data_IF_004985720262
#
_entry.id   IF_004985720262
#
_cell.length_a   1.000
_cell.length_b   1.000
_cell.length_c   1.000
_cell.angle_alpha   90.00
_cell.angle_beta   90.00
_cell.angle_gamma   90.00
#
_symmetry.space_group_name_H-M   'P 1'
#
loop_
_entity.id
_entity.type
_entity.pdbx_description
1 polymer ?
#
# COMPACT_ATOMS: atom_id res chain seq x y z
N UNK A 1 49.42 -43.00 -16.61
CA UNK A 1 50.57 -43.20 -16.32
C UNK A 1 50.67 -41.95 -15.66
N UNK A 2 51.00 -41.16 -14.52
CA UNK A 2 51.79 -41.62 -13.57
C UNK A 2 50.98 -41.66 -11.86
N UNK A 3 50.28 -42.51 -11.24
CA UNK A 3 49.76 -41.98 -9.64
C UNK A 3 50.52 -40.45 -8.65
N UNK A 4 50.19 -39.95 -8.69
CA UNK A 4 50.27 -39.01 -7.17
C UNK A 4 50.00 -39.65 -5.99
N UNK A 5 50.58 -41.10 -5.13
CA UNK A 5 51.19 -40.63 -3.77
C UNK A 5 51.14 -39.94 -3.31
N UNK A 6 51.07 -39.60 -1.97
CA UNK A 6 50.46 -40.59 -0.64
C UNK A 6 50.43 -39.63 0.15
N UNK A 7 49.49 -39.93 1.62
CA UNK A 7 49.74 -40.31 3.08
C UNK A 7 49.27 -38.80 3.62
N UNK A 8 48.57 -39.60 5.12
CA UNK A 8 47.90 -38.88 5.67
C UNK A 8 48.68 -38.70 7.02
N UNK A 9 48.66 -37.56 7.80
CA UNK A 9 47.92 -37.86 9.49
C UNK A 9 49.24 -37.18 10.13
N UNK A 10 48.08 -36.23 11.10
CA UNK A 10 48.80 -35.48 11.82
C UNK A 10 47.42 -35.28 12.79
N UNK A 11 46.82 -35.69 14.01
CA UNK A 11 46.40 -34.88 15.49
C UNK A 11 45.77 -33.78 15.65
N UNK A 12 44.77 -34.31 16.14
CA UNK A 12 43.77 -33.44 16.86
C UNK A 12 44.13 -32.15 18.03
N UNK A 13 43.74 -31.11 18.29
CA UNK A 13 43.91 -30.33 18.96
C UNK A 13 42.26 -29.73 19.68
N UNK A 14 41.59 -30.48 20.44
CA UNK A 14 40.39 -29.68 21.05
C UNK A 14 40.81 -28.46 22.09
N UNK A 15 39.61 -27.42 22.05
CA UNK A 15 39.31 -26.18 22.44
C UNK A 15 38.26 -25.61 22.63
N UNK A 16 37.48 -26.54 23.93
CA UNK A 16 36.76 -25.30 24.34
C UNK A 16 36.79 -24.58 25.43
N UNK A 17 35.84 -23.12 25.23
CA UNK A 17 35.57 -22.02 25.85
C UNK A 17 34.79 -20.79 25.51
N UNK A 18 33.51 -20.70 25.90
CA UNK A 18 33.00 -20.47 27.26
C UNK A 18 31.79 -19.63 26.73
N UNK A 19 30.74 -19.80 26.56
CA UNK A 19 29.59 -18.82 26.95
C UNK A 19 29.07 -18.53 28.41
N UNK A 20 29.18 -17.73 29.27
CA UNK A 20 28.87 -17.39 30.37
C UNK A 20 28.12 -16.36 30.27
N UNK A 21 27.38 -15.92 30.03
CA UNK A 21 26.46 -14.43 30.41
C UNK A 21 25.70 -14.77 31.97
N UNK A 22 26.45 -13.87 32.90
CA UNK A 22 25.38 -14.18 34.68
C UNK A 22 24.71 -13.49 34.45
N UNK A 23 23.63 -14.05 34.62
CA UNK A 23 22.16 -13.59 35.35
C UNK A 23 22.28 -13.41 36.97
N UNK A 24 22.32 -12.10 37.19
CA UNK A 24 22.59 -11.95 38.76
C UNK A 24 21.24 -12.37 39.30
N UNK A 25 21.33 -13.41 40.26
CA UNK A 25 20.23 -13.29 41.44
C UNK A 25 20.71 -11.68 42.10
N UNK A 26 19.26 -11.42 42.48
CA UNK A 26 18.80 -10.52 43.17
C UNK A 26 18.50 -10.91 44.25
N UNK A 27 18.80 -10.69 45.63
CA UNK A 27 18.11 -11.65 46.70
C UNK A 27 16.87 -10.88 46.63
N UNK A 28 15.68 -11.50 47.45
CA UNK A 28 14.14 -10.89 47.64
C UNK A 28 14.38 -9.84 48.59
N UNK A 29 13.67 -8.92 48.61
CA UNK A 29 13.56 -8.14 49.81
C UNK A 29 12.78 -8.96 50.85
N UNK A 30 13.01 -9.34 52.12
CA UNK A 30 12.42 -9.54 53.12
C UNK A 30 11.17 -8.37 53.72
N UNK A 31 10.32 -8.76 53.60
CA UNK A 31 8.85 -7.88 53.96
C UNK A 31 8.91 -7.78 55.09
N UNK A 32 9.16 -8.01 56.51
CA UNK A 32 8.86 -7.51 57.95
C UNK A 32 7.33 -7.82 57.56
N UNK A 33 6.45 -8.13 58.39
CA UNK A 33 4.69 -8.36 58.10
C UNK A 33 4.62 -7.28 59.72
N UNK A 34 3.77 -6.25 59.21
CA UNK A 34 3.13 -5.74 60.17
C UNK A 34 1.75 -6.35 59.50
N UNK A 35 1.01 -6.98 60.60
CA UNK A 35 -0.38 -7.38 60.55
C UNK A 35 -1.53 -6.23 61.41
N UNK A 36 -2.15 -5.83 60.16
CA UNK A 36 -3.50 -5.43 59.91
C UNK A 36 -4.51 -5.78 59.70
N UNK A 37 -5.56 -5.70 60.35
CA UNK A 37 -7.03 -6.42 60.37
C UNK A 37 -7.53 -6.49 59.00
N UNK A 38 -7.99 -7.42 58.68
CA UNK A 38 -8.46 -8.47 57.13
C UNK A 38 -9.19 -7.24 56.91
N UNK A 39 -9.35 -7.04 55.40
CA UNK A 39 -10.48 -6.93 54.27
C UNK A 39 -9.66 -8.04 52.99
N UNK A 40 -10.18 -9.24 52.74
CA UNK A 40 -9.89 -9.63 51.25
C UNK A 40 -10.22 -8.27 49.99
N UNK A 41 -8.77 -8.46 49.36
CA UNK A 41 -8.74 -7.86 48.16
C UNK A 41 -8.66 -8.86 47.24
N UNK A 42 -8.58 -10.01 46.30
CA UNK A 42 -8.16 -10.24 45.41
C UNK A 42 -7.32 -9.68 44.64
N UNK A 43 -6.31 -9.75 44.33
CA UNK A 43 -4.93 -9.09 43.30
C UNK A 43 -5.94 -9.37 42.46
N UNK A 44 -6.15 -8.81 41.41
CA UNK A 44 -6.60 -9.51 39.68
C UNK A 44 -5.19 -9.53 39.19
N UNK A 45 -4.59 -10.60 39.10
CA UNK A 45 -3.89 -10.39 38.01
C UNK A 45 -3.77 -10.17 36.91
N UNK A 46 -4.10 -9.21 36.76
CA UNK A 46 -3.51 -8.76 35.14
C UNK A 46 -2.45 -8.85 34.21
N UNK A 47 -2.70 -10.04 34.15
CA UNK A 47 -2.00 -11.18 32.84
C UNK A 47 -2.44 -9.93 31.16
N UNK A 48 -1.68 -8.88 31.33
CA UNK A 48 -2.30 -7.67 30.46
C UNK A 48 -0.43 -7.46 29.46
N UNK A 49 0.00 -8.20 28.61
CA UNK A 49 1.15 -8.14 27.95
C UNK A 49 0.81 -6.15 27.68
N UNK A 50 1.95 -5.50 28.00
CA UNK A 50 2.04 -4.71 28.06
C UNK A 50 2.69 -3.89 26.00
N UNK A 51 1.46 -3.05 25.44
CA UNK A 51 2.34 -3.02 24.09
C UNK A 51 2.98 -2.79 23.79
N UNK A 52 4.31 -3.21 23.34
CA UNK A 52 5.85 -2.66 23.15
C UNK A 52 5.80 -1.24 22.35
N UNK A 53 6.54 -0.30 23.22
CA UNK A 53 6.20 0.70 22.56
C UNK A 53 7.38 0.91 21.39
N UNK A 54 6.12 1.47 20.29
CA UNK A 54 7.23 1.58 18.99
C UNK A 54 8.46 2.36 19.03
N UNK A 55 9.27 1.91 18.60
CA UNK A 55 10.79 2.94 18.70
C UNK A 55 10.70 4.24 17.77
N UNK A 56 10.95 5.05 18.07
CA UNK A 56 10.78 6.70 17.14
C UNK A 56 11.00 6.16 15.46
N UNK A 57 11.89 5.41 14.74
CA UNK A 57 12.57 4.90 13.89
C UNK A 57 11.38 4.04 13.13
N UNK A 58 10.54 3.67 13.84
CA UNK A 58 9.13 2.89 12.57
C UNK A 58 8.06 3.70 12.26
N UNK A 59 8.38 5.78 13.02
CA UNK A 59 7.14 6.40 12.40
C UNK A 59 8.04 6.72 11.23
N UNK A 60 8.57 6.79 11.20
CA UNK A 60 9.52 7.07 9.47
C UNK A 60 9.34 6.37 8.30
N UNK A 61 8.94 5.11 8.96
CA UNK A 61 8.89 4.71 7.47
C UNK A 61 7.77 5.06 6.53
N UNK A 62 7.59 5.58 5.47
CA UNK A 62 6.42 5.71 4.85
C UNK A 62 5.03 4.45 5.00
N UNK A 63 3.95 4.54 4.98
CA UNK A 63 2.87 3.66 5.36
C UNK A 63 2.47 3.53 3.86
N UNK A 64 2.70 2.13 3.81
CA UNK A 64 2.49 1.54 2.22
C UNK A 64 0.74 2.36 2.12
N UNK A 65 1.12 2.53 0.65
CA UNK A 65 -0.29 3.02 0.62
C UNK A 65 -1.46 1.82 0.86
N UNK A 66 -2.53 2.84 1.62
CA UNK A 66 -3.54 1.89 1.96
C UNK A 66 -4.62 1.43 1.21
N UNK A 67 -4.72 0.32 0.62
CA UNK A 67 -5.79 -0.48 -0.02
C UNK A 67 -6.80 -1.07 0.08
N UNK A 68 -7.85 -0.67 -0.83
CA UNK A 68 -9.84 -0.86 -0.65
C UNK A 68 -10.00 -1.96 -1.72
N UNK A 69 -11.04 -2.68 -0.95
CA UNK A 69 -11.87 -3.80 -1.71
C UNK A 69 -12.44 -2.64 -2.36
N UNK A 70 -12.80 -3.59 -3.61
CA UNK A 70 -13.98 -3.14 -5.01
C UNK A 70 -15.20 -1.83 -4.07
N UNK A 71 -16.00 -3.15 -3.22
CA UNK A 71 -17.34 -2.77 -3.22
C UNK A 71 -16.89 -1.03 -2.73
N UNK A 72 -15.73 -1.07 -1.00
CA UNK A 72 -15.88 0.40 -0.66
C UNK A 72 -15.21 1.60 -1.47
N UNK A 73 -14.73 0.95 -2.51
CA UNK A 73 -14.11 1.95 -3.67
C UNK A 73 -15.30 2.46 -4.00
N UNK A 74 -16.07 1.74 -5.02
CA UNK A 74 -17.50 1.97 -5.68
C UNK A 74 -18.40 2.72 -4.55
N UNK A 75 -18.37 2.25 -3.40
CA UNK A 75 -19.11 2.89 -2.06
C UNK A 75 -18.80 4.66 -2.13
N UNK A 76 -17.41 4.52 -1.97
CA UNK A 76 -16.68 5.96 -1.77
C UNK A 76 -17.02 7.26 -3.31
N UNK A 77 -17.38 6.49 -4.24
CA UNK A 77 -17.08 6.94 -5.43
C UNK A 77 -18.20 7.29 -5.72
N UNK A 78 -19.51 6.44 -5.65
CA UNK A 78 -20.81 6.78 -5.39
C UNK A 78 -21.34 7.51 -4.49
N UNK A 79 -21.08 7.74 -3.17
CA UNK A 79 -21.20 8.83 -2.33
C UNK A 79 -20.87 10.38 -2.22
N UNK A 80 -19.38 10.27 -3.21
CA UNK A 80 -19.11 11.65 -3.48
C UNK A 80 -20.22 11.98 -5.47
N UNK A 81 -20.48 11.26 -5.76
CA UNK A 81 -21.55 11.27 -6.94
C UNK A 81 -20.58 11.33 -8.18
N UNK A 82 -19.67 10.32 -8.51
CA UNK A 82 -19.01 9.84 -8.87
C UNK A 82 -19.85 8.13 -10.07
N UNK A 83 -19.20 7.91 -10.67
CA UNK A 83 -20.36 7.10 -11.32
C UNK A 83 -19.29 6.01 -11.72
N UNK A 84 -19.51 4.37 -12.02
CA UNK A 84 -18.62 3.28 -12.12
C UNK A 84 -18.98 2.58 -13.16
N UNK A 85 -18.75 2.01 -14.23
CA UNK A 85 -19.07 1.33 -15.27
C UNK A 85 -17.92 0.03 -15.56
N UNK A 86 -18.62 -1.05 -16.34
CA UNK A 86 -18.13 -2.63 -16.53
C UNK A 86 -18.65 -2.83 -17.87
N UNK A 87 -17.62 -2.51 -19.07
CA UNK A 87 -18.21 -2.81 -20.63
C UNK A 87 -18.80 -4.39 -20.01
N UNK A 88 -17.88 -5.67 -19.42
CA UNK A 88 -17.40 -6.79 -19.52
C UNK A 88 -18.55 -7.28 -18.41
N UNK A 89 -19.68 -6.32 -17.76
CA UNK A 89 -20.16 -6.47 -16.88
C UNK A 89 -19.42 -7.23 -15.41
N UNK A 90 -18.80 -6.81 -15.21
CA UNK A 90 -18.04 -7.71 -14.45
C UNK A 90 -16.80 -7.00 -13.37
N UNK A 91 -16.54 -7.78 -12.29
CA UNK A 91 -15.59 -6.59 -11.71
C UNK A 91 -14.43 -7.89 -10.77
N UNK A 92 -14.20 -8.73 -12.04
CA UNK A 92 -12.87 -9.76 -11.30
C UNK A 92 -11.49 -8.91 -11.98
N UNK A 93 -10.38 -8.82 -11.54
CA UNK A 93 -9.35 -7.80 -11.48
C UNK A 93 -8.31 -8.63 -12.86
N UNK A 94 -8.63 -9.86 -12.68
CA UNK A 94 -8.08 -10.88 -13.44
C UNK A 94 -8.36 -10.84 -14.78
N UNK A 95 -9.48 -10.19 -15.42
CA UNK A 95 -10.12 -10.52 -16.68
C UNK A 95 -10.38 -8.96 -16.83
N UNK A 96 -9.75 -8.60 -17.80
CA UNK A 96 -9.31 -6.95 -19.23
C UNK A 96 -10.31 -6.29 -19.39
N UNK A 97 -11.60 -7.37 -19.29
CA UNK A 97 -12.99 -6.64 -19.97
C UNK A 97 -13.83 -6.27 -18.71
N UNK A 98 -13.23 -6.47 -17.27
CA UNK A 98 -14.45 -6.33 -16.32
C UNK A 98 -13.34 -4.72 -15.63
N UNK A 99 -14.10 -3.78 -15.09
CA UNK A 99 -13.37 -2.53 -14.09
C UNK A 99 -13.34 -3.09 -12.81
N UNK A 100 -12.34 -3.74 -12.17
CA UNK A 100 -11.76 -3.81 -11.25
C UNK A 100 -11.51 -2.94 -10.65
N UNK A 101 -12.44 -2.07 -8.74
CA UNK A 101 -11.55 -1.55 -7.93
C UNK A 101 -10.94 -2.29 -7.15
N UNK A 102 -10.29 -3.66 -6.96
CA UNK A 102 -9.85 -4.13 -6.05
C UNK A 102 -8.26 -3.70 -5.82
N UNK A 103 -8.25 -3.91 -4.56
CA UNK A 103 -6.84 -3.63 -3.95
C UNK A 103 -6.19 -2.20 -4.77
N UNK A 104 -7.28 -1.34 -5.02
CA UNK A 104 -6.92 0.41 -5.78
C UNK A 104 -6.59 0.81 -4.31
N UNK A 105 -5.32 2.16 -4.49
CA UNK A 105 -5.28 2.88 -3.39
C UNK A 105 -6.53 3.03 -3.40
N UNK A 106 -6.43 3.78 -1.66
CA UNK A 106 -7.30 4.94 -1.11
C UNK A 106 -7.27 6.27 -1.66
N UNK A 107 -5.67 6.71 -1.78
CA UNK A 107 -5.57 8.03 -2.34
C UNK A 107 -5.90 7.74 -4.06
N UNK A 108 -5.91 7.11 -4.97
CA UNK A 108 -6.20 6.82 -5.72
C UNK A 108 -7.65 7.25 -6.23
N UNK A 109 -8.45 6.95 -5.11
CA UNK A 109 -10.09 7.11 -4.85
C UNK A 109 -10.49 8.46 -4.21
N UNK A 110 -9.19 8.87 -3.37
CA UNK A 110 -9.50 10.63 -2.67
C UNK A 110 -8.96 11.37 -3.77
N UNK A 111 -7.99 11.14 -4.60
CA UNK A 111 -7.70 12.25 -5.96
C UNK A 111 -8.60 12.49 -6.68
N UNK A 112 -9.42 10.77 -7.21
CA UNK A 112 -10.39 11.42 -8.13
C UNK A 112 -11.50 12.12 -7.88
N UNK A 113 -11.73 11.76 -6.81
CA UNK A 113 -12.86 12.35 -6.04
C UNK A 113 -12.65 13.96 -5.78
N UNK A 114 -11.44 14.27 -5.51
CA UNK A 114 -10.79 15.54 -5.68
C UNK A 114 -11.02 16.05 -7.20
N UNK A 115 -10.67 15.56 -8.12
CA UNK A 115 -10.74 15.82 -9.31
C UNK A 115 -12.31 16.17 -9.42
N UNK A 116 -13.12 15.08 -9.28
CA UNK A 116 -14.95 15.16 -9.35
C UNK A 116 -15.40 16.54 -8.92
N UNK A 117 -14.63 17.10 -7.62
CA UNK A 117 -15.22 17.98 -7.05
C UNK A 117 -14.26 19.76 -7.52
N UNK A 118 -13.30 19.81 -7.51
CA UNK A 118 -12.72 20.86 -8.44
C UNK A 118 -12.95 21.19 -9.91
N UNK A 119 -13.40 20.27 -10.38
CA UNK A 119 -13.86 20.21 -12.04
C UNK A 119 -15.51 20.93 -12.09
N UNK A 120 -15.97 20.29 -11.18
CA UNK A 120 -17.32 19.74 -11.18
C UNK A 120 -18.01 19.17 -12.49
N UNK A 121 -17.33 17.90 -13.27
CA UNK A 121 -17.83 17.83 -14.10
C UNK A 121 -18.49 16.26 -13.40
N UNK A 122 -19.28 16.15 -14.73
CA UNK A 122 -19.52 14.21 -14.08
C UNK A 122 -18.32 13.44 -14.50
N UNK A 123 -18.20 12.60 -13.71
CA UNK A 123 -17.05 11.47 -14.02
C UNK A 123 -17.46 9.56 -14.08
N UNK A 124 -17.10 9.20 -14.75
CA UNK A 124 -17.42 7.73 -15.14
C UNK A 124 -15.93 7.57 -15.20
N UNK A 125 -16.18 6.19 -13.74
CA UNK A 125 -14.46 5.30 -13.93
C UNK A 125 -15.13 4.06 -14.90
N UNK A 126 -14.09 4.12 -15.59
CA UNK A 126 -14.24 2.25 -16.82
C UNK A 126 -13.06 1.84 -16.60
N UNK A 127 -11.65 2.16 -15.95
CA UNK A 127 -10.97 1.17 -15.74
C UNK A 127 -10.59 1.58 -14.69
N UNK A 128 -9.48 0.21 -13.95
CA UNK A 128 -9.15 0.26 -12.73
C UNK A 128 -7.63 -0.46 -12.43
N UNK A 129 -7.97 -1.56 -12.04
CA UNK A 129 -6.93 -2.53 -11.65
C UNK A 129 -7.17 -3.75 -12.37
N UNK A 130 -7.84 -4.22 -13.40
CA UNK A 130 -7.68 -5.11 -13.77
C UNK A 130 -6.14 -5.52 -15.16
N UNK A 131 -6.60 -6.70 -15.41
CA UNK A 131 -5.68 -7.20 -16.33
C UNK A 131 -5.35 -6.51 -17.77
N UNK A 132 -4.70 -6.65 -18.37
CA UNK A 132 -4.67 -6.03 -19.90
C UNK A 132 -3.69 -4.70 -20.10
N UNK A 133 -3.17 -3.95 -18.63
CA UNK A 133 -2.65 -2.75 -18.64
C UNK A 133 -1.24 -2.94 -18.83
N UNK A 134 -0.56 -2.03 -19.13
CA UNK A 134 0.93 -1.64 -19.18
C UNK A 134 1.28 -2.21 -17.57
N UNK A 135 3.02 -3.31 -17.39
CA UNK A 135 3.16 -3.24 -16.08
C UNK A 135 3.89 -2.01 -15.64
N UNK A 136 4.41 -1.99 -14.64
CA UNK A 136 5.08 -0.82 -14.12
C UNK A 136 5.11 -0.42 -12.46
N UNK A 137 5.49 0.43 -11.92
CA UNK A 137 5.76 0.92 -10.53
C UNK A 137 4.12 1.78 -10.46
N UNK A 138 4.21 2.54 -11.46
CA UNK A 138 2.91 3.41 -11.24
C UNK A 138 1.94 2.90 -12.26
N UNK A 139 1.26 1.56 -12.44
CA UNK A 139 0.19 0.88 -12.85
C UNK A 139 -0.74 1.05 -12.57
N UNK A 140 -1.56 0.76 -13.24
CA UNK A 140 -3.44 -0.35 -13.25
C UNK A 140 -3.39 -1.13 -11.74
N UNK A 141 -2.80 -1.86 -12.39
CA UNK A 141 -2.56 -3.30 -11.42
C UNK A 141 -1.96 -3.25 -9.67
N UNK A 142 -0.94 -1.65 -9.63
CA UNK A 142 -1.19 -1.69 -8.26
C UNK A 142 -1.70 -0.52 -7.88
N UNK A 143 -2.99 -0.16 -8.62
CA UNK A 143 -3.68 0.75 -7.85
C UNK A 143 -3.51 2.51 -7.96
N UNK A 144 -2.75 2.52 -8.98
CA UNK A 144 -1.96 4.36 -9.42
C UNK A 144 -3.04 5.03 -10.28
N UNK A 145 -3.23 4.47 -11.04
CA UNK A 145 -4.21 4.56 -12.38
C UNK A 145 -5.40 4.35 -12.11
N UNK A 146 -6.38 4.95 -12.87
CA UNK A 146 -7.70 4.88 -12.88
C UNK A 146 -8.19 5.05 -14.58
N UNK A 147 -8.85 4.69 -15.47
CA UNK A 147 -9.52 5.38 -16.75
C UNK A 147 -11.08 6.01 -16.56
N UNK A 148 -11.05 6.93 -16.97
CA UNK A 148 -12.26 7.58 -17.13
C UNK A 148 -13.09 8.05 -18.27
N UNK A 149 -14.02 7.67 -18.61
CA UNK A 149 -14.82 8.42 -20.16
C UNK A 149 -14.32 9.75 -20.06
N UNK A 150 -14.28 10.53 -21.59
CA UNK A 150 -14.50 11.45 -21.68
C UNK A 150 -15.50 11.81 -21.80
N UNK A 151 -16.10 13.44 -21.37
CA UNK A 151 -16.68 13.75 -21.80
C UNK A 151 -16.64 15.32 -21.96
N UNK A 152 -17.09 16.68 -22.54
CA UNK A 152 -17.20 17.70 -22.89
C UNK A 152 -16.52 18.46 -21.47
N UNK A 153 -16.91 18.36 -20.43
CA UNK A 153 -16.80 19.34 -19.59
C UNK A 153 -15.45 18.48 -19.04
N UNK A 154 -15.18 17.50 -18.63
CA UNK A 154 -13.88 16.91 -18.15
C UNK A 154 -12.52 17.53 -19.31
N UNK A 155 -12.91 17.27 -20.36
CA UNK A 155 -11.81 17.28 -21.59
C UNK A 155 -11.80 18.55 -21.22
N UNK A 156 -12.74 19.64 -21.17
CA UNK A 156 -11.72 21.07 -21.46
C UNK A 156 -11.69 21.55 -19.60
N UNK A 157 -12.11 20.77 -19.02
CA UNK A 157 -11.02 21.38 -17.60
C UNK A 157 -9.96 20.73 -17.42
N UNK A 158 -9.28 19.80 -18.23
CA UNK A 158 -7.99 19.08 -17.35
C UNK A 158 -7.20 20.27 -18.85
N UNK A 159 -7.62 20.50 -20.21
CA UNK A 159 -6.65 20.86 -21.40
C UNK A 159 -7.10 21.90 -20.87
N UNK A 160 -8.07 22.70 -20.42
CA UNK A 160 -7.61 24.43 -19.91
C UNK A 160 -6.80 24.65 -18.67
N UNK A 161 -6.66 23.50 -17.68
CA UNK A 161 -6.64 24.13 -16.61
C UNK A 161 -4.70 23.22 -16.09
N UNK A 162 -4.29 22.88 -17.19
CA UNK A 162 -3.01 21.98 -16.77
C UNK A 162 -2.65 21.80 -18.19
N UNK A 163 -1.17 22.17 -18.10
CA UNK A 163 -0.38 22.52 -19.55
C UNK A 163 0.13 21.09 -19.60
N UNK A 164 0.01 20.79 -21.59
CA UNK A 164 0.92 19.37 -21.87
C UNK A 164 2.16 19.58 -21.56
N UNK A 165 2.21 18.42 -21.27
CA UNK A 165 3.75 17.83 -20.39
C UNK A 165 4.56 17.35 -21.60
N UNK A 166 4.08 16.52 -23.02
CA UNK A 166 4.54 15.33 -23.60
C UNK A 166 3.85 14.81 -24.71
N UNK A 167 4.12 13.80 -25.28
CA UNK A 167 3.51 12.68 -25.62
C UNK A 167 3.97 11.49 -25.54
N UNK A 168 3.05 10.41 -24.95
CA UNK A 168 3.61 8.80 -25.07
C UNK A 168 3.90 8.33 -26.59
N UNK A 169 4.49 7.31 -26.86
CA UNK A 169 4.72 6.92 -27.87
C UNK A 169 3.75 6.15 -28.28
N UNK A 170 2.47 5.98 -28.11
CA UNK A 170 0.99 5.62 -28.15
C UNK A 170 0.48 6.61 -29.14
N UNK A 171 1.08 7.73 -28.82
CA UNK A 171 0.38 9.50 -29.45
C UNK A 171 -0.47 9.90 -28.30
N UNK A 172 -0.65 9.29 -27.03
CA UNK A 172 -1.66 10.31 -25.95
C UNK A 172 -0.49 11.57 -25.97
N UNK A 173 -1.17 12.58 -25.76
CA UNK A 173 -1.17 13.57 -25.28
C UNK A 173 -1.02 13.76 -23.75
N UNK A 174 -0.03 13.96 -23.15
CA UNK A 174 -0.09 14.55 -21.38
C UNK A 174 -0.47 15.54 -21.32
N UNK A 175 -1.11 15.91 -19.96
CA UNK A 175 -1.12 16.61 -19.46
C UNK A 175 -0.89 16.88 -17.77
N UNK A 176 -0.48 17.40 -17.08
CA UNK A 176 0.30 17.30 -15.66
C UNK A 176 -0.51 19.02 -15.06
N UNK A 177 -0.75 18.30 -13.78
CA UNK A 177 -1.11 18.57 -12.37
C UNK A 177 0.20 19.39 -11.68
N UNK A 178 0.07 20.60 -11.05
CA UNK A 178 1.48 20.84 -10.30
C UNK A 178 1.79 19.81 -9.50
N UNK A 179 0.24 19.48 -8.74
CA UNK A 179 0.28 17.79 -7.82
C UNK A 179 0.73 16.83 -8.58
N UNK A 180 1.16 16.97 -9.30
CA UNK A 180 2.23 15.48 -10.15
C UNK A 180 1.22 14.12 -10.54
N UNK A 181 0.01 14.55 -10.66
CA UNK A 181 -1.11 13.12 -11.51
C UNK A 181 -1.02 14.04 -13.17
N UNK A 182 -1.10 13.21 -13.63
CA UNK A 182 -0.74 13.10 -14.96
C UNK A 182 -2.12 12.41 -15.95
N UNK A 183 -2.36 13.27 -16.91
CA UNK A 183 -3.99 13.01 -17.27
C UNK A 183 -2.96 12.66 -18.92
N UNK A 184 -3.29 11.33 -19.62
CA UNK A 184 -3.06 10.84 -20.93
C UNK A 184 -4.18 10.91 -21.54
N UNK A 185 -4.39 11.70 -22.66
CA UNK A 185 -5.41 11.58 -23.70
C UNK A 185 -5.07 10.71 -24.38
N UNK A 186 -5.60 9.45 -24.20
CA UNK A 186 -5.76 8.40 -25.14
C UNK A 186 -7.82 8.72 -25.66
N UNK A 187 -7.47 7.78 -26.89
CA UNK A 187 -8.49 7.94 -28.06
C UNK A 187 -9.83 8.02 -27.31
N UNK A 188 -10.62 7.06 -26.44
CA UNK A 188 -11.76 6.81 -26.17
C UNK A 188 -11.86 6.77 -24.81
N UNK A 189 -10.88 6.96 -23.80
CA UNK A 189 -10.63 7.52 -22.23
C UNK A 189 -9.60 8.54 -21.99
N UNK A 190 -9.01 8.78 -20.80
CA UNK A 190 -8.43 9.37 -20.13
C UNK A 190 -8.05 8.67 -19.47
N UNK A 191 -6.55 7.90 -19.22
CA UNK A 191 -5.96 7.30 -18.57
C UNK A 191 -4.67 8.24 -17.51
N UNK A 192 -5.61 8.21 -16.48
CA UNK A 192 -5.04 9.39 -15.39
C UNK A 192 -4.32 8.51 -14.07
N UNK A 193 -2.69 9.03 -13.86
CA UNK A 193 -1.92 8.72 -12.72
C UNK A 193 -1.79 9.69 -12.11
N UNK A 194 -2.10 8.75 -10.39
CA UNK A 194 -1.96 9.87 -9.14
C UNK A 194 -1.13 9.10 -8.53
N UNK A 195 0.00 10.28 -8.27
CA UNK A 195 1.00 9.99 -7.76
C UNK A 195 0.86 10.18 -5.78
#
# INVERSE_FOLDING_TARGET
MISINAMASAASATTTSSVKDPVRHAPSPIVRTYEFDGVLQTARWYTESAPRAATPTDRLRPARPTRVSHRRAVDALTTAGLRWKSSGHCIDRRVHVCTSLEDVRSETIHDVIALKRVSGCPIMVTGGTEAGHAPGFFSHARGYKLDILHNACIDRYITKNYPKSGMRPDGSTLYRAPGGTVFADEFDHWDILFK
#
